data_IF_378168787135
#
_entry.id   IF_378168787135
#
_cell.length_a   1.000
_cell.length_b   1.000
_cell.length_c   1.000
_cell.angle_alpha   90.00
_cell.angle_beta   90.00
_cell.angle_gamma   90.00
#
_symmetry.space_group_name_H-M   'P 1'
#
loop_
_entity.id
_entity.type
_entity.pdbx_description
1 polymer ?
#
# COMPACT_ATOMS: atom_id res chain seq x y z
N UNK A 1 -12.38 -11.86 -25.22
CA UNK A 1 -12.54 -11.83 -23.40
C UNK A 1 -12.00 -10.71 -23.26
N UNK A 2 -12.77 -9.22 -23.14
CA UNK A 2 -11.79 -8.26 -22.87
C UNK A 2 -12.38 -7.85 -21.28
N UNK A 3 -11.27 -8.07 -20.51
CA UNK A 3 -11.48 -7.80 -18.68
C UNK A 3 -12.08 -6.35 -18.44
N UNK A 4 -13.38 -6.92 -17.84
CA UNK A 4 -13.84 -5.54 -17.79
C UNK A 4 -13.05 -4.84 -16.51
N UNK A 5 -12.50 -3.41 -16.82
CA UNK A 5 -11.66 -2.39 -15.65
C UNK A 5 -12.73 -1.86 -14.55
N UNK A 6 -13.01 -2.75 -13.79
CA UNK A 6 -14.17 -1.37 -13.20
C UNK A 6 -12.99 -0.51 -12.10
N UNK A 7 -13.44 0.57 -12.45
CA UNK A 7 -12.98 1.58 -11.82
C UNK A 7 -14.21 2.44 -11.06
N UNK A 8 -13.63 2.81 -9.83
CA UNK A 8 -14.57 3.49 -8.63
C UNK A 8 -14.09 4.55 -8.48
N UNK A 9 -14.84 5.27 -8.15
CA UNK A 9 -14.62 6.62 -6.88
C UNK A 9 -15.00 6.32 -5.41
N UNK A 10 -13.87 6.61 -4.78
CA UNK A 10 -13.73 5.72 -3.61
C UNK A 10 -14.06 7.60 -2.29
N UNK A 11 -14.90 7.26 -1.71
CA UNK A 11 -15.60 7.93 -1.35
C UNK A 11 -15.37 8.74 1.00
N UNK A 12 -14.22 7.66 0.78
CA UNK A 12 -13.79 8.31 2.31
C UNK A 12 -12.65 7.24 2.74
N UNK A 13 -11.48 7.08 3.61
CA UNK A 13 -10.81 6.32 4.39
C UNK A 13 -11.15 6.37 5.78
N UNK A 14 -10.79 4.95 6.61
CA UNK A 14 -11.24 4.97 7.64
C UNK A 14 -10.09 6.18 8.62
N UNK A 15 -10.99 6.86 9.44
CA UNK A 15 -9.81 7.93 10.05
C UNK A 15 -8.51 7.51 10.69
N UNK A 16 -8.13 5.86 11.47
CA UNK A 16 -7.18 5.85 11.59
C UNK A 16 -6.03 4.99 11.28
N UNK A 17 -6.74 5.31 9.82
CA UNK A 17 -5.63 4.74 8.65
C UNK A 17 -4.97 5.63 7.89
N UNK A 18 -5.58 6.98 8.40
CA UNK A 18 -5.44 8.17 7.61
C UNK A 18 -3.55 8.83 7.54
N UNK A 19 -2.95 8.83 6.61
CA UNK A 19 -1.59 9.31 6.46
C UNK A 19 -1.76 10.80 7.28
N UNK A 20 -1.03 11.25 8.49
CA UNK A 20 -1.25 12.48 9.23
C UNK A 20 0.41 12.55 9.09
N UNK A 21 0.65 14.48 8.81
CA UNK A 21 2.30 14.60 8.43
C UNK A 21 3.27 14.00 9.87
N UNK A 22 2.19 13.69 10.98
CA UNK A 22 3.03 13.36 11.98
C UNK A 22 3.31 12.26 12.10
N UNK A 23 2.41 10.92 11.42
CA UNK A 23 2.87 9.87 11.51
C UNK A 23 3.94 9.09 10.20
N UNK A 24 4.43 8.24 10.65
CA UNK A 24 5.12 7.34 9.15
C UNK A 24 4.59 6.64 8.62
N UNK A 25 4.78 6.29 7.32
CA UNK A 25 3.95 5.27 6.55
C UNK A 25 4.77 4.13 7.25
N UNK A 26 5.24 3.69 8.29
CA UNK A 26 6.02 2.55 8.60
C UNK A 26 4.89 2.18 9.42
N UNK A 27 4.42 3.05 10.61
CA UNK A 27 4.08 3.06 11.68
C UNK A 27 2.09 2.89 11.49
N UNK A 28 1.81 2.99 9.78
CA UNK A 28 0.47 2.80 9.83
C UNK A 28 0.59 1.34 9.34
N UNK A 29 1.69 0.51 8.58
CA UNK A 29 1.27 -0.74 8.49
C UNK A 29 1.91 -1.45 9.23
N UNK A 30 2.09 -1.19 10.67
CA UNK A 30 2.55 -1.86 11.78
C UNK A 30 1.14 -2.01 12.34
N UNK A 31 0.51 -0.98 12.53
CA UNK A 31 -0.88 -0.70 13.02
C UNK A 31 -1.75 -1.27 12.21
N UNK A 32 -2.09 -1.50 11.23
CA UNK A 32 -2.69 -2.57 10.25
C UNK A 32 -2.29 -2.71 8.67
N UNK A 33 -1.62 -3.67 8.74
CA UNK A 33 -1.06 -4.92 8.20
C UNK A 33 -1.65 -4.69 6.79
N UNK A 34 -1.25 -4.26 5.74
CA UNK A 34 -1.92 -4.73 4.48
C UNK A 34 -1.43 -6.24 4.42
N UNK A 35 -2.61 -7.21 3.92
CA UNK A 35 -2.06 -8.19 2.82
C UNK A 35 -1.92 -8.49 2.08
N UNK A 36 -0.70 -9.22 1.57
CA UNK A 36 0.02 -8.98 0.03
C UNK A 36 -0.53 -10.39 -0.16
N UNK A 37 -0.78 -11.14 -1.72
CA UNK A 37 -1.12 -12.15 -2.53
C UNK A 37 0.49 -13.09 -2.57
N UNK A 38 0.35 -14.34 -2.19
CA UNK A 38 1.37 -14.99 -2.56
C UNK A 38 1.36 -16.23 -3.14
N UNK A 39 1.90 -15.89 -4.03
CA UNK A 39 1.23 -17.46 -5.44
C UNK A 39 2.31 -18.73 -4.89
N UNK A 40 1.62 -20.05 -4.92
CA UNK A 40 0.15 -19.86 -5.25
C UNK A 40 -0.64 -19.66 -3.77
N UNK A 41 -1.83 -19.37 -3.94
CA UNK A 41 -2.85 -19.89 -2.46
C UNK A 41 -2.92 -19.66 -1.10
N UNK A 42 -1.63 -18.44 -1.15
CA UNK A 42 -1.05 -17.59 0.54
C UNK A 42 -1.51 -16.09 0.60
N UNK A 43 -1.89 -15.90 1.90
CA UNK A 43 -1.88 -13.93 1.70
C UNK A 43 -0.52 -14.07 2.73
N UNK A 44 0.36 -12.85 2.65
CA UNK A 44 1.17 -12.89 3.96
C UNK A 44 0.71 -10.88 4.51
N UNK A 45 1.21 -10.97 5.86
CA UNK A 45 0.85 -9.70 6.53
C UNK A 45 2.48 -9.09 5.75
N UNK A 46 2.48 -7.52 5.28
CA UNK A 46 3.20 -6.61 5.19
C UNK A 46 3.73 -6.10 6.64
N UNK A 47 5.09 -6.30 6.78
CA UNK A 47 5.09 -6.01 8.13
C UNK A 47 6.22 -4.89 8.04
N UNK A 48 6.95 -5.14 7.10
CA UNK A 48 7.67 -3.77 6.89
C UNK A 48 7.46 -3.32 5.09
N UNK A 49 7.89 -2.03 4.47
CA UNK A 49 7.75 -1.61 3.48
C UNK A 49 8.94 -0.29 3.02
N UNK A 50 9.58 -0.75 1.99
CA UNK A 50 10.77 0.38 1.99
C UNK A 50 10.52 1.31 0.83
N UNK A 51 11.27 2.35 0.69
CA UNK A 51 10.86 3.18 -0.36
C UNK A 51 11.63 2.84 -1.52
N UNK A 52 11.01 2.94 -2.71
CA UNK A 52 11.62 2.59 -4.23
C UNK A 52 12.99 2.83 -4.28
N UNK A 53 14.10 2.12 -4.08
CA UNK A 53 15.38 2.96 -4.24
C UNK A 53 15.24 3.40 -5.76
N UNK A 54 15.41 5.26 -6.02
CA UNK A 54 15.28 5.53 -7.24
C UNK A 54 16.95 5.87 -7.20
N UNK A 55 17.53 5.21 -8.30
CA UNK A 55 18.99 5.36 -8.58
C UNK A 55 19.31 7.12 -8.68
N UNK A 56 20.72 7.26 -8.57
CA UNK A 56 20.93 8.46 -7.87
C UNK A 56 20.68 9.42 -9.11
N UNK A 57 20.77 9.22 -10.48
CA UNK A 57 20.40 9.90 -12.05
C UNK A 57 18.68 9.46 -12.11
N UNK A 58 17.59 9.19 -11.37
CA UNK A 58 16.57 8.96 -11.42
C UNK A 58 16.16 10.84 -11.54
N UNK A 59 15.91 11.37 -13.10
CA UNK A 59 14.73 12.50 -13.17
C UNK A 59 13.54 11.95 -13.15
N UNK A 60 12.94 13.14 -12.44
CA UNK A 60 11.49 13.34 -12.65
C UNK A 60 10.95 13.76 -13.84
#
# INVERSE_FOLDING_TARGET
MADDLLILTLGGAHHDVLRTSEREDQEIIRQAPLLAYLPPGRMTAISESYSFPFPLDFKR
#
